data_IF_454499321287
#
_entry.id   IF_454499321287
#
_cell.length_a   1.000
_cell.length_b   1.000
_cell.length_c   1.000
_cell.angle_alpha   90.00
_cell.angle_beta   90.00
_cell.angle_gamma   90.00
#
_symmetry.space_group_name_H-M   'P 1'
#
loop_
_entity.id
_entity.type
_entity.pdbx_description
1 polymer ?
#
# COMPACT_ATOMS: atom_id res chain seq x y z
N UNK A 1 -5.34 9.89 -24.04
CA UNK A 1 -5.39 11.41 -24.12
C UNK A 1 -3.37 11.69 -23.89
N UNK A 2 -2.93 11.34 -24.77
CA UNK A 2 -1.53 12.04 -24.45
C UNK A 2 -0.89 13.08 -24.09
N UNK A 3 -0.06 13.50 -22.95
CA UNK A 3 0.24 15.36 -22.91
C UNK A 3 2.09 15.06 -23.15
N UNK A 4 2.54 16.41 -24.39
CA UNK A 4 3.56 16.39 -24.68
C UNK A 4 4.54 17.41 -23.56
N UNK A 5 5.37 16.73 -23.97
CA UNK A 5 6.44 17.29 -23.02
C UNK A 5 6.21 19.10 -22.95
N UNK A 6 6.46 19.79 -23.89
CA UNK A 6 6.04 20.93 -23.96
C UNK A 6 4.60 21.27 -22.86
N UNK A 7 3.70 20.88 -22.93
CA UNK A 7 2.89 20.74 -21.88
C UNK A 7 3.16 20.63 -20.71
N UNK A 8 4.30 19.83 -20.45
CA UNK A 8 4.51 19.55 -18.79
C UNK A 8 5.92 20.20 -18.35
N UNK A 9 6.55 21.25 -19.28
CA UNK A 9 7.29 22.34 -19.47
C UNK A 9 6.99 24.01 -19.16
N UNK A 10 5.55 23.85 -19.15
CA UNK A 10 5.58 25.31 -18.83
C UNK A 10 5.51 26.36 -20.06
N UNK A 11 6.03 25.83 -21.56
CA UNK A 11 6.46 26.60 -22.98
C UNK A 11 7.28 27.83 -22.39
N UNK A 12 8.29 27.81 -21.41
CA UNK A 12 8.93 28.85 -21.32
C UNK A 12 8.70 30.01 -20.83
N UNK A 13 6.96 30.05 -20.72
CA UNK A 13 6.30 31.32 -19.95
C UNK A 13 7.13 30.83 -18.20
N UNK A 14 7.15 31.48 -17.17
CA UNK A 14 7.12 31.64 -16.09
C UNK A 14 5.85 31.62 -15.31
N UNK A 15 4.70 31.60 -15.82
CA UNK A 15 3.73 31.72 -16.14
C UNK A 15 3.36 30.44 -14.97
N UNK A 16 3.83 30.30 -13.95
CA UNK A 16 3.24 29.55 -12.93
C UNK A 16 1.84 30.08 -11.94
N UNK A 17 0.96 30.51 -12.81
CA UNK A 17 0.06 31.11 -12.02
C UNK A 17 -0.84 29.82 -11.64
N UNK A 18 -0.87 29.73 -10.16
CA UNK A 18 -1.26 28.71 -9.24
C UNK A 18 -2.92 28.56 -9.17
N UNK A 19 -3.26 29.19 -10.03
CA UNK A 19 -4.96 29.18 -10.70
C UNK A 19 -5.16 28.17 -11.53
N UNK A 20 -4.34 28.31 -12.21
CA UNK A 20 -4.56 27.40 -13.84
C UNK A 20 -4.04 25.66 -13.46
N UNK A 21 -3.17 25.43 -12.66
CA UNK A 21 -2.47 23.87 -12.22
C UNK A 21 -3.50 23.57 -10.87
N UNK A 22 -4.54 22.34 -11.81
CA UNK A 22 -5.28 21.69 -11.13
C UNK A 22 -4.28 20.61 -9.76
N UNK A 23 -4.81 21.06 -8.74
CA UNK A 23 -3.94 20.33 -7.39
C UNK A 23 -4.40 19.23 -8.19
N UNK A 24 -2.90 18.54 -7.99
CA UNK A 24 -2.46 17.05 -8.83
C UNK A 24 -2.29 16.05 -7.40
N UNK A 25 -3.39 15.16 -7.87
CA UNK A 25 -2.92 14.08 -6.34
C UNK A 25 -1.98 13.97 -6.08
N UNK A 26 -1.15 13.93 -4.45
CA UNK A 26 -0.21 13.57 -4.16
C UNK A 26 -0.18 12.54 -3.55
N UNK A 27 0.84 11.12 -3.45
CA UNK A 27 1.13 9.70 -2.66
C UNK A 27 1.67 10.16 -1.23
N UNK A 28 1.39 10.41 -0.37
CA UNK A 28 2.34 10.43 0.90
C UNK A 28 2.52 9.47 1.62
N UNK A 29 1.66 8.13 1.73
CA UNK A 29 1.80 7.10 2.32
C UNK A 29 1.35 5.76 1.76
N UNK A 30 2.16 4.68 1.42
CA UNK A 30 0.76 3.50 1.66
C UNK A 30 0.89 2.79 3.03
N UNK A 31 -0.18 1.86 2.86
CA UNK A 31 0.08 1.18 4.18
C UNK A 31 -0.04 -0.15 3.78
N UNK A 32 0.73 -0.85 4.12
CA UNK A 32 0.74 -2.43 3.99
C UNK A 32 0.27 -3.29 4.92
N UNK A 33 -0.62 -4.38 4.66
CA UNK A 33 -1.19 -5.44 5.48
C UNK A 33 -0.88 -6.74 5.10
N UNK A 34 0.22 -7.71 6.14
CA UNK A 34 0.51 -8.61 5.60
C UNK A 34 -0.21 -9.57 6.82
N UNK A 35 -0.21 -10.76 6.26
CA UNK A 35 -0.39 -11.92 7.59
C UNK A 35 0.72 -13.01 7.17
N UNK A 36 1.30 -12.83 8.25
CA UNK A 36 2.79 -13.86 8.87
C UNK A 36 2.32 -15.07 9.10
N UNK A 37 3.24 -16.22 9.04
CA UNK A 37 3.64 -17.56 9.83
C UNK A 37 4.87 -17.74 10.48
N UNK A 38 4.93 -18.10 11.46
CA UNK A 38 5.87 -18.79 12.04
C UNK A 38 6.90 -19.95 11.25
N UNK A 39 8.01 -19.72 11.56
CA UNK A 39 7.98 -21.16 10.50
C UNK A 39 7.80 -22.48 11.41
N UNK A 40 7.39 -23.03 12.45
CA UNK A 40 6.96 -24.05 13.55
C UNK A 40 5.81 -24.55 12.97
N UNK A 41 5.52 -25.64 12.76
CA UNK A 41 4.08 -26.16 12.85
C UNK A 41 3.85 -26.38 14.31
N UNK A 42 2.92 -25.38 14.53
CA UNK A 42 2.40 -25.35 16.68
C UNK A 42 1.79 -27.06 16.43
N UNK A 43 1.03 -27.65 16.00
CA UNK A 43 0.42 -28.40 15.91
C UNK A 43 -1.11 -28.56 17.42
N UNK A 44 -0.65 -26.97 17.78
CA UNK A 44 -2.20 -26.74 18.16
C UNK A 44 -3.36 -26.84 18.03
N UNK A 45 -4.33 -27.39 19.07
CA UNK A 45 -5.84 -27.42 18.49
C UNK A 45 -6.34 -25.80 18.54
N UNK A 46 -5.52 -25.09 19.25
CA UNK A 46 -6.50 -23.69 18.99
C UNK A 46 -6.24 -23.28 18.00
N UNK A 47 -5.10 -23.50 17.26
CA UNK A 47 -5.15 -23.11 15.75
C UNK A 47 -6.24 -23.81 14.22
N UNK A 48 -6.96 -22.93 14.06
CA UNK A 48 -8.15 -23.45 13.32
C UNK A 48 -7.69 -22.65 12.13
N UNK A 49 -8.23 -23.95 11.13
CA UNK A 49 -7.93 -23.77 10.00
C UNK A 49 -8.69 -22.91 8.62
N UNK A 50 -10.11 -22.86 9.55
CA UNK A 50 -10.97 -22.01 8.31
C UNK A 50 -10.56 -20.31 9.69
N UNK A 51 -9.96 -20.06 10.20
CA UNK A 51 -9.87 -18.54 10.87
C UNK A 51 -10.01 -17.71 9.66
N UNK A 52 -10.65 -16.50 10.11
CA UNK A 52 -10.70 -15.35 9.65
C UNK A 52 -9.78 -14.46 9.84
N UNK A 53 -9.08 -13.53 8.88
CA UNK A 53 -8.17 -12.81 9.35
C UNK A 53 -8.23 -11.07 8.77
N UNK A 54 -8.34 -10.43 9.74
CA UNK A 54 -8.33 -9.14 9.31
C UNK A 54 -7.22 -8.28 8.47
N UNK A 55 -7.06 -8.70 7.39
CA UNK A 55 -5.46 -7.57 6.71
C UNK A 55 -6.09 -6.32 5.93
N UNK A 56 -5.81 -5.53 6.74
CA UNK A 56 -6.35 -3.53 5.82
C UNK A 56 -7.68 -3.78 6.74
N UNK A 57 -8.56 -3.55 5.22
CA UNK A 57 -10.12 -3.50 5.05
C UNK A 57 -10.48 -5.32 4.62
N UNK A 58 -9.87 -5.96 4.04
CA UNK A 58 -10.23 -7.26 4.38
C UNK A 58 -10.46 -8.11 5.13
N UNK A 59 -11.57 -9.10 5.15
CA UNK A 59 -11.61 -10.53 5.88
C UNK A 59 -10.78 -11.78 4.69
N UNK A 60 -9.77 -11.93 5.09
CA UNK A 60 -9.42 -12.80 4.17
C UNK A 60 -8.84 -14.47 4.72
N UNK A 61 -9.42 -15.12 4.32
CA UNK A 61 -9.30 -16.90 4.88
C UNK A 61 -7.71 -17.41 4.01
N UNK A 62 -7.52 -18.38 4.94
CA UNK A 62 -6.60 -19.28 4.45
C UNK A 62 -7.14 -20.28 2.76
N UNK A 63 -6.21 -20.03 1.73
CA UNK A 63 -6.26 -21.78 0.83
C UNK A 63 -6.89 -22.67 1.29
N UNK A 64 -7.18 -23.50 0.84
CA UNK A 64 -7.26 -25.14 1.35
C UNK A 64 -6.07 -25.76 1.01
N UNK A 65 -5.40 -25.59 -0.12
CA UNK A 65 -3.90 -25.86 0.16
C UNK A 65 -2.89 -25.44 1.47
N UNK A 66 -3.36 -24.05 2.21
CA UNK A 66 -2.72 -23.60 3.17
C UNK A 66 -3.18 -24.32 4.26
N UNK A 67 -4.61 -24.33 4.27
CA UNK A 67 -5.04 -24.95 5.61
C UNK A 67 -4.75 -26.92 5.89
N UNK A 68 -4.65 -27.08 4.48
CA UNK A 68 -4.16 -28.67 4.47
C UNK A 68 -2.46 -28.90 4.73
N UNK A 69 -1.93 -27.65 4.87
CA UNK A 69 -0.49 -27.87 4.75
C UNK A 69 0.14 -27.81 6.40
N UNK A 70 -0.51 -28.08 7.33
CA UNK A 70 0.01 -27.98 9.26
C UNK A 70 -0.45 -26.66 9.55
N UNK A 71 -0.51 -26.84 10.81
CA UNK A 71 -1.14 -25.57 11.91
C UNK A 71 -0.13 -25.03 12.32
N UNK A 72 0.09 -23.72 11.92
CA UNK A 72 0.65 -22.74 11.71
C UNK A 72 0.43 -21.57 12.79
N UNK A 73 1.28 -20.59 13.74
CA UNK A 73 0.76 -19.67 14.31
C UNK A 73 0.58 -18.73 13.35
N UNK A 74 0.10 -17.70 13.29
CA UNK A 74 -0.09 -17.17 12.12
C UNK A 74 -0.60 -15.00 12.71
N UNK A 75 0.27 -14.31 12.27
CA UNK A 75 -0.30 -12.94 12.77
C UNK A 75 -0.14 -11.60 11.75
N UNK A 76 -1.25 -10.99 11.70
CA UNK A 76 -1.59 -9.91 10.58
C UNK A 76 -0.40 -8.77 11.13
N UNK A 77 0.47 -8.29 10.22
CA UNK A 77 1.35 -7.17 10.71
C UNK A 77 1.01 -5.58 9.66
N UNK A 78 0.50 -4.82 10.30
CA UNK A 78 -0.06 -3.97 9.82
C UNK A 78 0.88 -2.63 9.53
N UNK A 79 1.26 -1.75 8.26
CA UNK A 79 2.35 -1.16 8.95
C UNK A 79 2.13 0.28 7.34
N UNK A 80 2.35 1.63 7.84
CA UNK A 80 2.13 2.18 7.26
C UNK A 80 3.57 2.88 6.78
N UNK A 81 4.05 3.28 5.51
CA UNK A 81 4.95 3.96 5.40
C UNK A 81 4.73 5.16 4.51
N UNK A 82 5.47 6.31 5.10
CA UNK A 82 5.56 7.26 4.50
C UNK A 82 6.61 7.63 2.89
N UNK A 83 6.28 8.08 2.11
CA UNK A 83 6.73 8.08 0.69
C UNK A 83 7.45 9.93 0.73
N UNK A 84 8.84 9.78 1.01
CA UNK A 84 9.71 11.19 0.98
C UNK A 84 9.80 11.72 -0.59
N UNK A 85 9.33 11.30 -1.31
CA UNK A 85 9.64 11.41 -2.72
C UNK A 85 8.34 12.08 -3.70
N UNK A 86 7.33 11.58 -2.81
CA UNK A 86 5.67 11.69 -2.82
C UNK A 86 5.24 13.28 -2.71
N UNK A 87 6.54 14.39 -2.27
CA UNK A 87 6.17 15.66 -2.06
C UNK A 87 6.10 16.45 -3.53
N UNK A 88 6.45 15.59 -4.76
CA UNK A 88 6.88 16.74 -5.73
C UNK A 88 7.74 18.00 -5.31
N UNK A 89 8.27 18.12 -6.68
CA UNK A 89 9.10 19.90 -6.94
C UNK A 89 7.98 20.81 -6.08
N UNK A 90 8.55 21.17 -4.88
CA UNK A 90 7.89 22.03 -4.27
C UNK A 90 8.51 23.34 -4.69
N UNK A 91 7.71 24.19 -5.40
CA UNK A 91 8.14 25.52 -6.29
C UNK A 91 8.26 26.40 -4.72
N UNK A 92 9.45 27.21 -5.06
CA UNK A 92 9.94 27.75 -3.93
C UNK A 92 9.51 29.03 -3.74
N UNK A 93 9.13 29.28 -2.56
CA UNK A 93 8.84 30.78 -2.21
C UNK A 93 9.59 31.56 -2.20
#
# INVERSE_FOLDING_TARGET
RYMSILYYMCNGTDDLDIASVATRPRVMSIQIGMLVRGSDNTRDSLVKGDQEYSVLDQKVKLTATAQSSGKYLRQVITQTIALRNGYGLTETL
#
